data_IF_988667915586
#
_entry.id   IF_988667915586
#
_cell.length_a   1.000
_cell.length_b   1.000
_cell.length_c   1.000
_cell.angle_alpha   90.00
_cell.angle_beta   90.00
_cell.angle_gamma   90.00
#
_symmetry.space_group_name_H-M   'P 1'
#
loop_
_entity.id
_entity.type
_entity.pdbx_description
1 polymer ?
#
# COMPACT_ATOMS: atom_id res chain seq x y z
N UNK A 1 -10.38 -5.77 48.84
CA UNK A 1 -9.46 -6.43 48.83
C UNK A 1 -9.13 -6.09 47.41
N UNK A 2 -7.53 -6.04 47.01
CA UNK A 2 -6.72 -5.20 46.33
C UNK A 2 -6.77 -5.47 44.96
N UNK A 3 -7.07 -4.78 43.49
CA UNK A 3 -6.51 -4.71 42.44
C UNK A 3 -5.56 -5.06 42.12
N UNK A 4 -4.65 -6.20 41.62
CA UNK A 4 -3.66 -6.62 40.57
C UNK A 4 -1.98 -5.79 40.60
N UNK A 5 -2.03 -6.50 42.05
CA UNK A 5 -0.18 -6.65 41.93
C UNK A 5 0.23 -7.26 41.14
N UNK A 6 -0.06 -7.59 39.80
CA UNK A 6 0.98 -8.10 38.72
C UNK A 6 2.16 -8.11 38.26
N UNK A 7 3.31 -8.58 37.81
CA UNK A 7 4.70 -7.80 37.79
C UNK A 7 4.16 -7.80 36.05
N UNK A 8 4.76 -6.99 35.69
CA UNK A 8 4.61 -6.35 33.78
C UNK A 8 5.92 -6.19 33.94
N UNK A 9 6.14 -6.17 32.37
CA UNK A 9 7.49 -5.91 31.76
C UNK A 9 7.68 -5.00 31.02
N UNK A 10 8.89 -3.97 31.21
CA UNK A 10 8.96 -2.92 30.62
C UNK A 10 10.22 -2.87 29.95
N UNK A 11 10.65 -3.38 28.46
CA UNK A 11 11.84 -3.28 27.90
C UNK A 11 12.50 -4.83 28.90
N UNK A 12 11.89 -5.90 28.93
CA UNK A 12 12.11 -7.10 28.94
C UNK A 12 12.24 -7.36 30.55
N UNK A 13 12.38 -6.09 31.37
CA UNK A 13 12.73 -5.91 32.81
C UNK A 13 11.24 -6.36 33.74
N UNK A 14 11.41 -7.19 34.64
CA UNK A 14 10.21 -6.69 36.05
C UNK A 14 10.10 -6.08 36.26
N UNK A 15 8.77 -5.48 36.24
CA UNK A 15 8.26 -4.02 37.10
C UNK A 15 7.07 -4.41 37.69
N UNK A 16 6.80 -3.84 38.84
CA UNK A 16 5.81 -3.62 39.55
C UNK A 16 5.25 -2.56 40.13
N UNK A 17 3.78 -2.89 40.48
CA UNK A 17 3.16 -1.66 40.96
C UNK A 17 2.68 -1.55 42.23
N UNK A 18 2.53 -1.24 42.94
CA UNK A 18 2.28 -0.94 44.91
C UNK A 18 1.64 0.83 45.09
N UNK A 19 0.82 0.78 45.93
CA UNK A 19 0.48 2.33 45.91
C UNK A 19 0.71 3.13 45.32
N UNK A 20 0.02 2.86 43.78
CA UNK A 20 0.51 4.26 42.97
C UNK A 20 1.99 4.18 42.80
N UNK A 21 2.98 3.79 43.02
CA UNK A 21 4.37 3.41 42.53
C UNK A 21 4.61 2.67 41.51
N UNK A 22 5.80 3.13 41.02
CA UNK A 22 6.46 1.88 39.98
C UNK A 22 7.75 1.89 40.68
N UNK A 23 8.34 0.21 40.10
CA UNK A 23 9.64 -0.29 40.57
C UNK A 23 9.65 -0.79 39.44
N UNK A 24 11.16 -1.04 39.60
CA UNK A 24 12.16 -1.66 38.37
C UNK A 24 13.09 -2.45 38.79
N UNK A 25 13.32 -3.82 38.76
CA UNK A 25 14.36 -4.78 39.08
C UNK A 25 15.69 -4.34 39.13
N UNK A 26 16.16 -4.28 40.48
CA UNK A 26 17.34 -3.64 40.71
C UNK A 26 18.45 -4.79 41.14
N UNK A 27 17.94 -6.14 41.34
CA UNK A 27 18.36 -7.56 41.02
C UNK A 27 17.82 -8.61 41.85
N UNK A 28 17.97 -9.86 42.03
CA UNK A 28 17.94 -10.82 42.54
C UNK A 28 18.66 -11.84 42.92
N UNK A 29 18.24 -11.74 43.92
CA UNK A 29 18.84 -12.94 44.84
C UNK A 29 18.54 -14.50 44.91
N UNK A 30 19.45 -15.34 45.92
CA UNK A 30 18.52 -16.84 45.44
C UNK A 30 17.35 -16.62 46.33
N UNK A 31 16.95 -15.86 47.39
CA UNK A 31 15.64 -16.06 47.84
C UNK A 31 14.65 -14.98 47.66
N UNK A 32 14.95 -13.98 47.43
CA UNK A 32 14.17 -12.56 46.96
C UNK A 32 14.66 -11.83 45.96
N UNK A 33 13.22 -11.40 45.08
CA UNK A 33 13.66 -10.46 44.15
C UNK A 33 13.38 -8.35 44.73
N UNK A 34 14.88 -7.74 44.49
CA UNK A 34 14.71 -6.44 45.07
C UNK A 34 14.63 -5.82 43.56
N UNK A 35 13.28 -4.51 44.09
CA UNK A 35 12.98 -3.69 43.04
C UNK A 35 13.14 -2.10 43.77
N UNK A 36 13.79 -1.36 42.83
CA UNK A 36 14.36 0.32 43.04
C UNK A 36 13.06 0.87 42.40
N UNK A 37 12.38 1.97 43.16
CA UNK A 37 11.55 3.11 42.78
C UNK A 37 12.02 3.21 41.17
N UNK A 38 11.29 3.89 40.21
CA UNK A 38 11.61 3.81 38.52
C UNK A 38 12.05 5.25 38.77
N UNK A 39 11.86 6.36 39.45
CA UNK A 39 12.06 7.61 39.76
C UNK A 39 13.83 7.60 40.26
N UNK A 40 14.50 8.15 39.37
CA UNK A 40 15.71 7.97 39.58
C UNK A 40 16.36 8.97 40.85
N UNK A 41 15.70 9.73 41.30
CA UNK A 41 16.21 10.52 42.49
C UNK A 41 15.82 9.68 43.76
N UNK A 42 14.92 9.14 43.77
CA UNK A 42 14.37 8.53 44.42
C UNK A 42 15.15 7.06 44.65
N UNK A 43 15.19 6.64 46.12
CA UNK A 43 16.14 5.66 47.11
C UNK A 43 14.84 4.39 47.30
N UNK A 44 13.89 4.56 47.16
CA UNK A 44 12.99 4.04 47.37
C UNK A 44 13.05 2.05 47.26
N UNK A 45 12.39 1.34 47.92
CA UNK A 45 12.88 0.11 47.08
C UNK A 45 11.81 -1.02 48.01
N UNK A 46 11.32 -2.22 47.03
CA UNK A 46 10.35 -3.15 47.18
C UNK A 46 11.07 -4.59 47.47
N UNK A 47 10.64 -5.30 48.28
CA UNK A 47 11.26 -6.90 48.47
C UNK A 47 9.74 -7.71 47.77
N UNK A 48 10.44 -8.57 47.02
CA UNK A 48 8.85 -9.77 46.71
C UNK A 48 9.84 -11.31 46.62
N UNK A 49 8.84 -12.28 46.99
CA UNK A 49 9.17 -13.96 46.17
C UNK A 49 9.60 -13.49 45.05
N UNK A 50 10.68 -14.93 44.61
CA UNK A 50 11.39 -14.91 43.26
C UNK A 50 9.81 -15.16 42.04
N UNK A 51 8.98 -16.01 42.80
CA UNK A 51 8.06 -15.43 41.68
C UNK A 51 7.18 -14.68 41.58
N UNK A 52 7.61 -13.12 42.46
CA UNK A 52 6.83 -11.85 42.16
C UNK A 52 5.63 -11.50 42.82
N UNK A 53 5.15 -12.87 43.25
CA UNK A 53 3.18 -12.86 43.66
C UNK A 53 3.09 -12.31 45.01
N UNK A 54 4.50 -11.98 45.53
CA UNK A 54 3.94 -11.52 47.05
C UNK A 54 4.74 -10.47 47.62
N UNK A 55 4.83 -9.44 48.14
CA UNK A 55 6.13 -8.85 48.87
C UNK A 55 6.26 -9.38 50.25
N UNK A 56 7.40 -9.46 50.31
CA UNK A 56 8.38 -9.91 51.82
C UNK A 56 8.24 -9.04 52.76
N UNK A 57 8.40 -7.92 52.13
CA UNK A 57 8.40 -6.65 53.66
C UNK A 57 7.67 -4.99 53.25
N UNK A 58 6.92 -4.62 53.77
CA UNK A 58 6.54 -3.26 53.40
C UNK A 58 7.91 -2.04 52.79
N UNK A 59 6.89 -1.11 51.42
CA UNK A 59 8.21 -0.75 50.64
C UNK A 59 8.70 0.35 51.65
N UNK A 60 10.05 0.76 51.10
CA UNK A 60 10.43 1.98 52.03
C UNK A 60 9.57 3.32 51.41
N UNK A 61 10.11 4.35 52.30
CA UNK A 61 9.47 5.48 51.89
C UNK A 61 9.73 6.34 50.69
N UNK A 62 8.98 6.93 50.39
CA UNK A 62 9.35 7.81 48.69
C UNK A 62 9.58 9.07 49.04
N UNK A 63 10.23 9.93 48.26
CA UNK A 63 10.51 11.19 48.34
C UNK A 63 9.92 12.15 47.12
N UNK A 64 8.53 11.45 46.49
CA UNK A 64 7.69 12.29 45.84
C UNK A 64 6.43 11.60 45.62
N UNK A 65 5.78 11.76 45.51
CA UNK A 65 3.94 11.58 45.26
C UNK A 65 3.68 10.54 44.75
N UNK A 66 2.77 9.67 44.86
CA UNK A 66 2.10 8.33 43.86
C UNK A 66 2.24 8.97 42.54
N UNK A 67 1.77 8.29 41.04
CA UNK A 67 1.66 8.56 40.30
C UNK A 67 0.60 7.82 39.69
N UNK A 68 -0.70 7.19 40.36
CA UNK A 68 -1.59 6.14 39.66
C UNK A 68 -2.15 6.00 38.39
N UNK A 69 -2.63 7.63 37.80
CA UNK A 69 -2.98 8.07 36.32
C UNK A 69 -1.78 6.95 35.62
N UNK A 70 -0.32 6.97 36.04
CA UNK A 70 0.29 6.26 34.62
C UNK A 70 0.29 4.90 34.82
N UNK A 71 -0.27 4.39 35.47
CA UNK A 71 -0.60 2.72 35.68
C UNK A 71 -1.31 1.90 34.86
N UNK A 72 -2.66 2.46 34.32
CA UNK A 72 -3.26 1.74 33.43
C UNK A 72 -2.83 2.11 32.16
N UNK A 73 -2.31 3.26 31.97
CA UNK A 73 -1.22 3.57 30.31
C UNK A 73 0.46 2.28 30.17
N UNK A 74 0.58 2.22 31.26
CA UNK A 74 1.66 1.32 30.86
C UNK A 74 1.20 -0.28 30.96
N UNK A 75 0.07 -0.33 31.76
CA UNK A 75 -0.86 -2.12 31.18
C UNK A 75 -1.23 -2.36 30.12
N UNK A 76 -1.65 -0.76 29.40
CA UNK A 76 -2.08 -0.89 28.35
C UNK A 76 -1.58 -1.26 26.98
N UNK A 77 -0.27 -0.49 27.49
CA UNK A 77 1.03 -0.92 26.31
C UNK A 77 1.70 -2.02 26.71
N UNK A 78 1.49 -2.95 27.19
CA UNK A 78 2.17 -4.22 27.58
C UNK A 78 1.36 -5.05 27.37
N UNK A 79 -0.41 -4.88 27.43
CA UNK A 79 -1.08 -6.14 27.00
C UNK A 79 -1.21 -5.71 24.97
N UNK A 80 -0.77 -4.55 24.46
CA UNK A 80 -1.05 -4.05 23.63
C UNK A 80 0.17 -4.78 22.87
N UNK A 81 1.73 -5.08 23.65
CA UNK A 81 2.61 -5.94 23.09
C UNK A 81 2.53 -7.13 23.16
N UNK A 82 1.91 -7.77 24.02
CA UNK A 82 1.61 -9.11 24.32
C UNK A 82 0.88 -9.74 23.77
N UNK A 83 0.11 -9.11 23.07
CA UNK A 83 -1.34 -9.44 22.10
C UNK A 83 -0.41 -9.16 20.32
N UNK A 84 0.39 -8.18 20.34
CA UNK A 84 1.03 -8.18 19.01
C UNK A 84 2.40 -9.16 18.42
N UNK A 85 2.61 -10.20 19.59
CA UNK A 85 3.87 -10.73 19.60
C UNK A 85 2.97 -12.05 19.14
N UNK A 86 2.16 -12.03 19.29
CA UNK A 86 0.60 -13.37 19.18
C UNK A 86 0.15 -13.89 17.80
N UNK A 87 -0.19 -12.56 17.46
CA UNK A 87 -1.06 -12.21 16.53
C UNK A 87 -1.11 -11.47 15.46
N UNK A 88 -1.47 -11.60 13.87
CA UNK A 88 -1.43 -11.01 13.19
C UNK A 88 -2.30 -9.95 12.39
N UNK A 89 -3.12 -9.94 13.46
CA UNK A 89 -4.44 -9.19 13.13
C UNK A 89 -4.06 -7.44 13.23
N UNK A 90 -4.98 -6.20 12.57
CA UNK A 90 -4.57 -4.99 12.20
C UNK A 90 -4.13 -4.25 13.35
N UNK A 91 -3.26 -3.38 13.14
CA UNK A 91 -2.57 -2.38 14.40
C UNK A 91 -3.86 -1.67 14.81
N UNK A 92 -4.99 -1.22 14.24
CA UNK A 92 -6.25 -0.95 14.59
C UNK A 92 -6.68 -2.24 15.49
N UNK A 93 -7.60 -3.05 15.24
CA UNK A 93 -7.82 -4.31 16.04
C UNK A 93 -7.01 -4.56 17.28
N UNK A 94 -6.05 -4.44 17.36
CA UNK A 94 -5.23 -4.75 18.46
C UNK A 94 -5.50 -3.96 19.37
N UNK A 95 -5.27 -2.23 18.86
CA UNK A 95 -5.20 -1.40 19.91
C UNK A 95 -6.84 -0.62 20.44
N UNK A 96 -7.82 -1.23 19.55
CA UNK A 96 -9.20 -1.32 19.70
C UNK A 96 -9.69 -2.49 20.80
N UNK A 97 -9.19 -3.59 20.91
CA UNK A 97 -9.32 -4.79 21.81
C UNK A 97 -8.38 -4.12 22.74
N UNK A 98 -7.61 -3.87 23.26
CA UNK A 98 -6.67 -3.30 24.33
C UNK A 98 -7.06 -2.22 25.25
N UNK A 99 -8.02 -1.56 24.34
CA UNK A 99 -8.97 -0.14 24.75
C UNK A 99 -10.23 -1.01 25.44
N UNK A 100 -11.08 -1.90 25.13
CA UNK A 100 -11.97 -2.05 25.77
C UNK A 100 -12.07 -2.56 27.41
N UNK A 101 -10.58 -2.55 27.76
CA UNK A 101 -10.29 -2.93 28.87
C UNK A 101 -9.93 -1.72 29.37
N UNK A 102 -9.37 -0.50 28.95
CA UNK A 102 -8.95 0.44 30.07
C UNK A 102 -9.90 1.68 30.37
N UNK A 103 -9.63 1.74 31.84
CA UNK A 103 -10.56 2.54 32.40
C UNK A 103 -11.15 3.83 31.72
N UNK A 104 -12.41 4.16 32.46
CA UNK A 104 -12.61 5.33 31.41
C UNK A 104 -12.39 6.33 32.65
N UNK A 105 -12.20 6.43 33.54
CA UNK A 105 -11.31 7.47 34.27
C UNK A 105 -10.30 7.61 34.40
N UNK A 106 -9.37 7.20 33.65
CA UNK A 106 -8.04 7.20 33.21
C UNK A 106 -7.81 7.40 31.28
N UNK A 107 -9.29 8.32 30.71
CA UNK A 107 -9.42 8.88 29.24
C UNK A 107 -8.35 10.15 28.91
N UNK A 108 -7.92 10.55 30.27
CA UNK A 108 -7.32 11.92 30.11
C UNK A 108 -5.59 11.28 30.21
N UNK A 109 -5.16 10.10 30.39
CA UNK A 109 -3.81 9.67 30.56
C UNK A 109 -3.59 8.67 28.74
N UNK A 110 -4.48 8.68 28.41
CA UNK A 110 -4.96 8.03 27.10
C UNK A 110 -3.50 7.90 26.38
N UNK A 111 -2.34 6.86 26.21
CA UNK A 111 -1.45 7.15 25.23
C UNK A 111 -2.23 7.83 23.95
N UNK A 112 -1.20 8.54 23.19
CA UNK A 112 -1.35 8.44 21.37
C UNK A 112 -1.33 7.31 20.61
N UNK A 113 -1.99 7.24 19.60
CA UNK A 113 -2.37 5.99 18.93
C UNK A 113 -0.95 6.12 18.08
N UNK A 114 -0.61 6.79 17.52
CA UNK A 114 1.11 7.14 16.58
C UNK A 114 2.08 6.13 17.73
N UNK A 115 2.76 6.38 18.86
CA UNK A 115 3.54 5.16 19.55
C UNK A 115 3.00 4.23 19.71
N UNK A 116 1.99 3.79 20.00
CA UNK A 116 1.48 2.86 20.49
C UNK A 116 1.31 1.72 18.41
N UNK A 117 1.52 2.27 17.49
CA UNK A 117 1.35 2.08 15.98
C UNK A 117 2.75 1.35 15.93
N UNK A 118 3.91 2.36 16.47
CA UNK A 118 5.18 1.98 16.14
C UNK A 118 5.43 0.79 17.28
N UNK A 119 5.05 0.55 18.06
CA UNK A 119 5.25 0.08 19.22
C UNK A 119 5.27 -1.52 18.59
N UNK A 120 3.63 -1.72 18.42
CA UNK A 120 3.21 -3.17 17.56
C UNK A 120 4.18 -3.35 16.51
N UNK A 121 4.12 -2.53 15.41
CA UNK A 121 5.24 -2.49 14.62
C UNK A 121 6.74 -2.92 14.54
N UNK A 122 7.10 -2.87 15.69
CA UNK A 122 8.33 -3.08 16.57
C UNK A 122 8.48 -4.40 17.21
N UNK A 123 7.86 -4.66 17.46
CA UNK A 123 7.10 -6.14 18.04
C UNK A 123 7.28 -7.41 17.16
N UNK A 124 6.75 -6.82 15.70
CA UNK A 124 6.55 -7.78 14.64
C UNK A 124 7.95 -8.12 13.80
N UNK A 125 8.74 -6.96 13.73
CA UNK A 125 10.14 -6.98 13.03
C UNK A 125 11.22 -8.38 14.03
N UNK A 126 10.66 -9.56 13.98
CA UNK A 126 11.02 -10.28 14.99
C UNK A 126 11.15 -11.85 14.25
N UNK A 127 11.12 -11.59 12.86
CA UNK A 127 11.81 -12.47 12.14
C UNK A 127 12.61 -12.16 10.85
N UNK A 128 14.03 -12.64 10.62
CA UNK A 128 14.70 -12.06 10.00
C UNK A 128 14.14 -13.52 8.86
N UNK A 129 15.20 -13.15 7.80
CA UNK A 129 15.44 -13.81 6.70
C UNK A 129 15.75 -15.09 6.80
N UNK A 130 15.75 -16.66 6.37
CA UNK A 130 16.64 -17.35 6.85
C UNK A 130 17.70 -17.76 6.20
N UNK A 131 18.71 -18.24 7.00
CA UNK A 131 20.23 -18.58 6.86
C UNK A 131 20.18 -18.40 5.20
N UNK A 132 19.71 -19.06 4.25
CA UNK A 132 19.83 -18.93 2.92
C UNK A 132 19.21 -17.67 2.12
N UNK A 133 18.79 -16.85 2.87
CA UNK A 133 18.26 -15.63 2.10
C UNK A 133 16.51 -15.75 1.94
N UNK A 134 15.92 -17.01 2.62
CA UNK A 134 14.64 -16.94 1.42
C UNK A 134 13.75 -16.65 3.00
N UNK A 135 12.28 -16.68 2.03
CA UNK A 135 11.46 -16.58 3.02
C UNK A 135 10.63 -17.48 4.25
N UNK A 136 10.65 -17.30 5.54
CA UNK A 136 9.73 -18.28 6.35
C UNK A 136 8.55 -18.48 5.80
N UNK A 137 8.90 -20.14 5.92
CA UNK A 137 7.85 -20.97 5.48
C UNK A 137 6.40 -20.63 6.11
N UNK A 138 6.23 -19.96 7.06
CA UNK A 138 4.69 -18.91 7.12
C UNK A 138 4.71 -18.40 6.14
N UNK A 139 5.13 -17.50 5.36
CA UNK A 139 4.85 -16.51 4.53
C UNK A 139 4.72 -17.37 2.94
N UNK A 140 4.88 -18.52 3.13
CA UNK A 140 5.61 -19.33 1.69
C UNK A 140 3.51 -19.94 1.06
N UNK A 141 2.70 -20.06 2.27
CA UNK A 141 1.85 -20.38 1.82
C UNK A 141 0.69 -19.25 2.62
N UNK A 142 -0.95 -19.70 2.03
CA UNK A 142 -2.10 -18.92 2.45
C UNK A 142 -2.55 -19.05 3.66
N UNK A 143 -3.56 -18.49 4.35
CA UNK A 143 -4.42 -19.21 5.34
C UNK A 143 -5.39 -20.41 4.83
N UNK A 144 -5.30 -20.81 3.90
CA UNK A 144 -6.09 -22.18 3.44
C UNK A 144 -4.44 -23.23 3.51
N UNK A 145 -3.52 -22.60 3.64
CA UNK A 145 -2.61 -23.52 3.62
C UNK A 145 -2.18 -24.28 2.07
N UNK A 146 -2.48 -23.26 0.66
CA UNK A 146 -2.00 -23.33 -0.42
C UNK A 146 -0.91 -22.58 -0.91
N UNK A 147 -0.13 -22.91 -1.58
CA UNK A 147 1.34 -22.28 -2.05
C UNK A 147 0.96 -20.98 -2.94
N UNK A 148 1.90 -19.89 -2.15
CA UNK A 148 2.02 -18.61 -2.30
C UNK A 148 2.99 -17.79 -3.21
N UNK A 149 3.66 -18.63 -3.42
CA UNK A 149 5.12 -17.67 -4.23
C UNK A 149 5.51 -18.83 -5.54
N UNK A 150 5.10 -17.70 -6.29
CA UNK A 150 5.97 -17.73 -7.69
C UNK A 150 7.25 -18.29 -7.97
N UNK A 151 7.75 -17.00 -7.69
CA UNK A 151 9.71 -17.00 -7.63
C UNK A 151 10.15 -16.24 -6.50
N UNK A 152 11.20 -16.77 -6.32
CA UNK A 152 11.86 -16.15 -5.01
C UNK A 152 13.31 -16.06 -5.21
N UNK A 153 14.03 -14.94 -5.73
CA UNK A 153 15.74 -14.53 -5.31
C UNK A 153 15.66 -12.78 -5.03
N UNK A 154 17.03 -12.44 -4.90
CA UNK A 154 17.14 -11.55 -4.24
C UNK A 154 16.74 -10.74 -4.84
N UNK A 155 16.35 -10.06 -6.04
CA UNK A 155 16.04 -9.65 -7.05
C UNK A 155 14.20 -9.02 -7.44
N UNK A 156 13.67 -10.24 -7.25
CA UNK A 156 12.54 -10.41 -7.42
C UNK A 156 11.69 -11.52 -6.91
N UNK A 157 10.75 -11.25 -6.24
CA UNK A 157 9.65 -12.02 -5.07
C UNK A 157 8.63 -11.88 -5.63
N UNK A 158 7.49 -12.96 -6.70
CA UNK A 158 6.28 -13.19 -6.65
C UNK A 158 5.39 -14.05 -5.95
N UNK A 159 4.41 -12.95 -5.35
CA UNK A 159 3.39 -13.96 -4.96
C UNK A 159 2.26 -14.40 -5.84
N UNK A 160 1.76 -15.13 -5.89
CA UNK A 160 0.00 -15.42 -6.56
C UNK A 160 -0.03 -17.18 -6.56
N UNK A 161 -1.30 -17.42 -6.62
CA UNK A 161 -1.35 -18.81 -6.62
C UNK A 161 -1.92 -19.40 -8.11
N UNK A 162 -2.12 -20.71 -8.07
CA UNK A 162 -2.93 -21.32 -9.34
C UNK A 162 -4.23 -20.44 -10.22
N UNK A 163 -4.80 -20.35 -9.13
CA UNK A 163 -6.22 -20.28 -9.44
C UNK A 163 -6.25 -18.59 -9.75
N UNK A 164 -5.10 -17.57 -9.10
CA UNK A 164 -5.35 -16.25 -9.52
C UNK A 164 -4.56 -16.42 -11.17
N UNK A 165 -4.00 -17.02 -11.48
CA UNK A 165 -3.20 -17.25 -12.81
C UNK A 165 -4.54 -17.54 -13.89
N UNK A 166 -5.26 -18.22 -13.03
CA UNK A 166 -6.66 -18.58 -13.96
C UNK A 166 -7.44 -17.74 -14.52
N UNK A 167 -7.42 -17.10 -13.16
CA UNK A 167 -8.16 -15.98 -13.49
C UNK A 167 -7.84 -14.72 -14.17
N UNK A 168 -6.68 -14.36 -14.01
CA UNK A 168 -6.05 -13.09 -15.16
C UNK A 168 -5.65 -14.19 -16.27
N UNK A 169 -5.67 -14.92 -16.32
CA UNK A 169 -5.92 -16.15 -18.49
C UNK A 169 -7.07 -15.35 -18.98
N UNK A 170 -8.48 -15.40 -18.01
CA UNK A 170 -9.62 -15.51 -18.73
C UNK A 170 -10.07 -14.05 -18.72
N UNK A 171 -9.50 -13.22 -18.07
CA UNK A 171 -9.46 -11.81 -17.97
C UNK A 171 -8.91 -11.00 -19.70
N UNK A 172 -9.51 -10.05 -20.32
CA UNK A 172 -8.73 -9.49 -21.08
C UNK A 172 -8.68 -8.12 -21.28
N UNK A 173 -8.62 -7.64 -20.02
CA UNK A 173 -8.54 -6.62 -19.64
C UNK A 173 -7.71 -6.45 -18.01
N UNK A 174 -6.06 -5.96 -18.25
CA UNK A 174 -5.75 -6.13 -17.12
C UNK A 174 -5.43 -4.86 -16.17
N UNK A 175 -4.79 -4.73 -15.58
CA UNK A 175 -4.54 -3.65 -14.40
C UNK A 175 -3.01 -3.78 -13.78
N UNK A 176 -2.09 -2.71 -13.62
CA UNK A 176 -1.00 -2.87 -13.25
C UNK A 176 -0.53 -1.60 -12.57
N UNK A 177 -0.47 -1.66 -11.16
CA UNK A 177 0.17 -0.83 -10.37
C UNK A 177 1.38 -1.16 -9.05
N UNK A 178 2.20 0.03 -8.78
CA UNK A 178 3.12 0.20 -8.39
C UNK A 178 3.09 1.14 -7.13
N UNK A 179 3.44 0.73 -5.79
CA UNK A 179 3.17 0.77 -4.79
C UNK A 179 4.71 1.09 -3.73
N UNK A 180 5.14 2.14 -3.55
CA UNK A 180 6.35 2.35 -2.48
C UNK A 180 5.88 2.43 -1.50
N UNK A 181 4.88 3.02 -0.67
CA UNK A 181 4.57 3.47 0.94
C UNK A 181 4.30 1.76 1.21
N UNK A 182 4.08 0.47 1.32
CA UNK A 182 4.35 -0.02 1.64
C UNK A 182 4.85 -1.45 1.33
N UNK A 183 6.26 -1.03 1.15
CA UNK A 183 7.40 -2.08 0.31
C UNK A 183 8.16 -2.55 1.69
N UNK A 184 9.05 -3.39 1.88
CA UNK A 184 9.87 -3.84 3.02
C UNK A 184 11.49 -3.24 2.15
N UNK A 185 11.96 -2.64 3.48
CA UNK A 185 13.34 -2.02 3.16
C UNK A 185 14.15 -2.46 2.20
N UNK A 186 14.53 -4.10 1.58
CA UNK A 186 14.98 -4.39 0.92
C UNK A 186 14.37 -4.54 -0.69
N UNK A 187 13.73 -4.00 -0.62
CA UNK A 187 12.88 -3.78 -2.30
C UNK A 187 12.34 -2.31 -2.72
N UNK A 188 12.30 -2.03 -3.81
CA UNK A 188 11.92 -0.29 -4.37
C UNK A 188 10.28 -0.32 -4.03
N UNK A 189 9.69 -1.21 -4.44
CA UNK A 189 8.59 -1.19 -4.65
C UNK A 189 7.56 -2.91 -4.72
N UNK A 190 6.40 -2.56 -4.11
CA UNK A 190 5.60 -3.63 -4.37
C UNK A 190 5.14 -3.19 -5.75
N UNK A 191 5.09 -4.16 -6.76
CA UNK A 191 4.19 -3.79 -8.09
C UNK A 191 3.27 -5.10 -7.99
N UNK A 192 2.27 -5.05 -8.44
CA UNK A 192 0.94 -5.60 -8.65
C UNK A 192 -0.17 -5.50 -10.19
N UNK A 193 0.05 -6.96 -10.34
CA UNK A 193 -1.61 -6.94 -11.69
C UNK A 193 -2.58 -7.69 -10.74
N UNK A 194 -3.60 -7.14 -11.66
CA UNK A 194 -5.24 -6.98 -11.45
C UNK A 194 -5.82 -7.20 -12.62
N UNK A 195 -7.21 -8.28 -12.34
CA UNK A 195 -8.15 -8.22 -13.07
C UNK A 195 -8.93 -7.73 -12.42
N UNK A 196 -10.44 -7.81 -13.40
CA UNK A 196 -11.52 -7.61 -13.25
C UNK A 196 -12.36 -8.69 -12.70
N UNK A 197 -12.96 -8.75 -11.15
CA UNK A 197 -13.53 -10.30 -10.99
C UNK A 197 -14.69 -9.51 -10.07
N UNK A 198 -15.77 -10.01 -10.48
CA UNK A 198 -17.49 -9.51 -9.86
C UNK A 198 -17.52 -8.33 -9.79
N UNK A 199 -17.10 -7.27 -11.03
CA UNK A 199 -17.53 -6.07 -10.78
C UNK A 199 -16.30 -5.12 -9.93
N UNK A 200 -15.38 -5.78 -9.51
CA UNK A 200 -14.38 -5.22 -8.71
C UNK A 200 -12.82 -5.01 -9.40
N UNK A 201 -11.80 -4.45 -9.51
CA UNK A 201 -10.04 -4.55 -9.58
C UNK A 201 -9.61 -5.24 -8.26
N UNK A 202 -9.41 -6.26 -8.88
CA UNK A 202 -8.56 -7.81 -7.74
C UNK A 202 -7.17 -7.57 -8.15
N UNK A 203 -6.12 -7.33 -7.02
CA UNK A 203 -5.29 -7.66 -7.83
C UNK A 203 -4.46 -9.54 -7.01
N UNK A 204 -3.91 -9.99 -7.80
CA UNK A 204 -4.12 -11.53 -8.27
C UNK A 204 -2.42 -11.52 -8.36
N UNK A 205 -1.20 -10.39 -8.77
CA UNK A 205 0.00 -11.28 -8.76
C UNK A 205 0.72 -9.57 -7.68
N UNK A 206 1.49 -10.30 -7.74
CA UNK A 206 2.55 -9.44 -6.28
C UNK A 206 3.73 -9.11 -6.68
N UNK A 207 4.45 -8.56 -6.82
CA UNK A 207 5.73 -8.48 -7.11
C UNK A 207 6.19 -7.68 -5.85
N UNK A 208 7.58 -8.13 -5.07
CA UNK A 208 8.70 -7.11 -4.61
C UNK A 208 9.82 -7.39 -5.38
N UNK A 209 10.02 -6.18 -6.06
CA UNK A 209 11.05 -5.10 -7.18
C UNK A 209 12.62 -4.03 -6.42
N UNK A 210 13.19 -4.77 -6.45
CA UNK A 210 14.13 -3.79 -6.31
C UNK A 210 14.65 -2.89 -7.44
N UNK A 211 13.64 -2.53 -7.43
CA UNK A 211 14.07 -1.16 -8.83
C UNK A 211 12.61 -1.00 -9.44
N UNK A 212 12.43 -0.10 -10.64
CA UNK A 212 11.71 0.36 -11.34
C UNK A 212 11.43 0.81 -13.05
N UNK A 213 13.42 -0.32 -12.89
CA UNK A 213 13.60 0.06 -15.00
C UNK A 213 12.86 -1.24 -15.43
N UNK A 214 12.62 -0.84 -16.59
CA UNK A 214 12.30 -1.86 -18.07
C UNK A 214 12.71 -3.33 -17.83
N UNK A 215 14.18 -3.67 -17.13
CA UNK A 215 14.68 -4.08 -17.26
C UNK A 215 14.15 -5.22 -15.67
N UNK A 216 13.82 -4.62 -14.78
CA UNK A 216 13.22 -4.93 -13.48
C UNK A 216 11.65 -5.59 -13.78
N UNK A 217 10.68 -4.65 -14.55
CA UNK A 217 9.39 -5.13 -14.96
C UNK A 217 9.70 -6.10 -16.23
N UNK A 218 9.94 -6.30 -16.81
CA UNK A 218 10.43 -7.28 -17.62
C UNK A 218 10.91 -9.14 -17.08
N UNK A 219 11.82 -8.52 -16.17
CA UNK A 219 12.22 -10.20 -15.10
C UNK A 219 10.95 -10.37 -13.97
N UNK A 220 9.83 -9.42 -13.86
CA UNK A 220 8.53 -9.84 -13.47
C UNK A 220 7.48 -10.27 -14.13
N UNK A 221 7.33 -9.82 -15.29
CA UNK A 221 6.76 -10.32 -16.38
C UNK A 221 6.97 -11.47 -17.08
N UNK A 222 8.13 -12.04 -17.16
CA UNK A 222 8.85 -13.01 -17.93
C UNK A 222 8.92 -14.09 -17.07
N UNK A 223 8.88 -13.89 -15.71
CA UNK A 223 8.15 -15.16 -14.78
C UNK A 223 6.70 -15.41 -14.61
N UNK A 224 5.80 -14.16 -15.07
CA UNK A 224 4.42 -14.52 -14.79
C UNK A 224 3.71 -15.21 -16.42
N UNK A 225 4.57 -14.60 -17.42
CA UNK A 225 4.06 -15.31 -18.80
C UNK A 225 5.18 -16.83 -19.56
N UNK A 226 6.00 -17.04 -17.78
CA UNK A 226 6.07 -18.80 -18.22
C UNK A 226 5.14 -19.67 -17.69
N UNK A 227 4.44 -19.02 -17.12
CA UNK A 227 3.29 -19.86 -16.33
C UNK A 227 2.52 -20.41 -17.15
N UNK A 228 1.89 -19.64 -18.27
CA UNK A 228 1.04 -20.14 -19.18
C UNK A 228 0.94 -18.86 -20.64
N UNK A 229 -0.14 -19.42 -21.75
CA UNK A 229 -0.39 -18.37 -22.75
C UNK A 229 -1.36 -17.32 -22.33
N UNK A 230 -1.14 -16.65 -21.64
CA UNK A 230 -1.44 -14.97 -21.40
C UNK A 230 -1.78 -14.47 -22.66
N UNK A 231 -3.07 -13.93 -23.31
CA UNK A 231 -3.08 -13.11 -24.42
C UNK A 231 -4.35 -11.96 -24.53
N UNK A 232 -3.81 -10.97 -23.34
CA UNK A 232 -4.71 -9.60 -22.86
C UNK A 232 -4.95 -9.00 -24.02
N UNK A 233 -5.83 -8.36 -24.20
CA UNK A 233 -6.06 -6.83 -25.17
C UNK A 233 -5.53 -6.28 -25.10
N UNK A 234 -5.73 -5.92 -23.83
CA UNK A 234 -5.43 -4.73 -22.95
C UNK A 234 -4.37 -4.71 -21.78
N UNK A 235 -3.36 -3.39 -21.56
CA UNK A 235 -3.10 -3.45 -20.06
C UNK A 235 -3.31 -1.84 -19.64
N UNK A 236 -3.56 -1.59 -18.37
CA UNK A 236 -3.72 -0.55 -17.81
C UNK A 236 -2.66 -0.03 -16.78
N UNK A 237 -1.79 0.95 -17.08
CA UNK A 237 -0.75 1.34 -15.91
C UNK A 237 -0.72 2.35 -15.92
N UNK A 238 0.14 2.43 -14.59
CA UNK A 238 0.42 4.14 -14.54
C UNK A 238 1.68 4.65 -15.41
N UNK A 239 1.61 6.08 -15.71
CA UNK A 239 2.52 6.52 -16.51
C UNK A 239 4.05 6.19 -16.50
N UNK A 240 4.62 5.48 -15.46
CA UNK A 240 5.73 4.80 -15.53
C UNK A 240 6.59 4.27 -16.76
N UNK A 241 6.96 4.81 -17.00
CA UNK A 241 7.87 4.70 -18.35
C UNK A 241 8.70 3.38 -18.43
N UNK A 242 9.07 2.74 -17.27
CA UNK A 242 9.88 1.44 -17.11
C UNK A 242 8.60 0.25 -17.17
N UNK A 243 7.58 0.37 -16.96
CA UNK A 243 6.24 -0.19 -16.91
C UNK A 243 5.99 -0.33 -18.40
N UNK A 244 6.00 0.91 -19.01
CA UNK A 244 5.37 0.64 -20.32
C UNK A 244 6.10 0.27 -21.14
N UNK A 245 6.84 0.28 -21.52
CA UNK A 245 8.38 -0.53 -22.04
C UNK A 245 8.25 -1.51 -21.96
N UNK A 246 8.57 -2.20 -20.69
CA UNK A 246 8.37 -3.33 -20.77
C UNK A 246 7.47 -4.21 -20.90
N UNK A 247 5.95 -3.99 -21.08
CA UNK A 247 4.38 -4.39 -21.37
C UNK A 247 4.61 -3.95 -22.81
N UNK A 248 5.30 -2.84 -23.79
CA UNK A 248 5.47 -2.76 -25.01
C UNK A 248 6.05 -3.81 -25.59
N UNK A 249 7.45 -3.92 -25.55
CA UNK A 249 8.36 -5.22 -25.38
C UNK A 249 7.96 -6.89 -25.54
N UNK A 250 7.02 -6.94 -24.32
CA UNK A 250 7.00 -8.38 -24.30
C UNK A 250 5.58 -8.60 -24.37
N UNK A 251 4.86 -8.00 -24.68
CA UNK A 251 3.24 -7.96 -25.41
C UNK A 251 3.20 -7.02 -26.74
N UNK A 252 3.55 -7.04 -27.45
CA UNK A 252 3.46 -5.93 -28.62
C UNK A 252 2.39 -5.51 -29.26
N UNK A 253 1.28 -6.40 -29.08
CA UNK A 253 0.00 -6.63 -29.96
C UNK A 253 -1.25 -5.70 -28.70
N UNK A 254 -0.79 -5.45 -27.56
CA UNK A 254 -1.37 -5.50 -26.73
C UNK A 254 -2.24 -3.51 -26.50
N UNK A 255 -3.69 -3.34 -26.20
CA UNK A 255 -3.66 -2.05 -26.33
C UNK A 255 -2.89 -1.61 -25.30
N UNK A 256 -2.39 -0.45 -25.15
CA UNK A 256 -1.74 -0.16 -23.41
C UNK A 256 -2.27 1.17 -23.30
N UNK A 257 -3.18 1.46 -22.06
CA UNK A 257 -3.68 1.93 -21.62
C UNK A 257 -3.24 2.98 -20.74
N UNK A 258 -3.34 4.18 -20.08
CA UNK A 258 -2.92 4.84 -18.75
C UNK A 258 -3.84 5.36 -17.83
N UNK A 259 -3.53 5.35 -16.65
CA UNK A 259 -4.35 4.89 -15.34
C UNK A 259 -3.99 6.31 -15.24
N UNK A 260 -5.48 7.37 -15.04
CA UNK A 260 -5.02 8.85 -14.72
C UNK A 260 -5.18 9.41 -12.96
N UNK A 261 -5.91 8.34 -12.25
CA UNK A 261 -5.76 8.22 -10.81
C UNK A 261 -4.97 8.71 -10.26
N UNK A 262 -3.31 8.52 -10.35
CA UNK A 262 -2.29 8.84 -9.25
C UNK A 262 -1.19 10.15 -9.70
N UNK A 263 -2.07 10.77 -10.56
CA UNK A 263 -1.50 12.31 -10.66
C UNK A 263 -1.69 12.99 -9.38
N UNK A 264 -0.59 13.16 -8.10
CA UNK A 264 -0.94 13.45 -6.62
C UNK A 264 -1.29 15.28 -6.96
N UNK A 265 -0.84 16.12 -8.02
CA UNK A 265 -1.25 17.10 -8.39
C UNK A 265 -2.36 17.52 -8.56
N UNK A 266 -3.38 18.67 -8.21
CA UNK A 266 -4.93 18.84 -8.45
C UNK A 266 -4.64 19.72 -10.29
N UNK A 267 -3.65 20.41 -10.12
CA UNK A 267 -3.46 20.93 -11.53
C UNK A 267 -3.10 20.08 -12.45
N UNK A 268 -2.35 19.22 -12.64
CA UNK A 268 -2.09 18.26 -13.40
C UNK A 268 -3.21 17.00 -13.89
N UNK A 269 -3.86 17.06 -12.47
CA UNK A 269 -4.86 16.41 -12.83
C UNK A 269 -5.98 16.92 -13.70
N UNK A 270 -6.09 18.23 -13.94
CA UNK A 270 -7.51 18.94 -14.55
C UNK A 270 -6.82 18.80 -16.16
N UNK A 271 -5.70 19.13 -15.98
CA UNK A 271 -5.04 19.26 -17.80
C UNK A 271 -5.46 17.76 -18.61
N UNK A 272 -4.61 16.95 -17.37
CA UNK A 272 -5.39 15.88 -17.86
C UNK A 272 -6.73 15.55 -18.43
N UNK A 273 -7.25 15.54 -17.91
CA UNK A 273 -8.60 16.01 -17.68
C UNK A 273 -9.17 16.64 -19.00
N UNK A 274 -9.01 17.51 -19.39
CA UNK A 274 -9.15 18.44 -20.07
C UNK A 274 -8.31 17.50 -21.80
N UNK A 275 -6.96 17.04 -21.67
CA UNK A 275 -7.19 16.46 -22.84
C UNK A 275 -8.02 15.09 -23.43
N UNK A 276 -8.12 14.29 -22.16
CA UNK A 276 -9.46 13.36 -22.48
C UNK A 276 -10.79 14.18 -23.27
N UNK A 277 -10.86 15.62 -22.53
CA UNK A 277 -12.25 16.32 -23.17
C UNK A 277 -12.33 16.68 -24.22
N UNK A 278 -11.17 16.22 -25.21
CA UNK A 278 -10.81 16.41 -26.57
C UNK A 278 -11.61 15.62 -27.45
N UNK A 279 -12.17 14.41 -26.95
CA UNK A 279 -12.92 13.22 -27.26
C UNK A 279 -14.45 14.01 -27.51
N UNK A 280 -14.52 14.77 -27.19
CA UNK A 280 -16.26 15.81 -27.26
C UNK A 280 -16.00 16.66 -27.47
N UNK A 281 -14.66 17.30 -28.02
CA UNK A 281 -14.77 18.63 -29.14
C UNK A 281 -14.90 17.97 -30.77
N UNK A 282 -15.57 19.54 -31.24
CA UNK A 282 -15.33 19.09 -32.58
C UNK A 282 -14.32 18.54 -33.43
N UNK A 283 -14.18 17.89 -34.50
CA UNK A 283 -13.03 16.97 -34.63
C UNK A 283 -12.32 18.44 -35.70
N UNK A 284 -12.55 19.48 -36.44
CA UNK A 284 -11.49 20.77 -36.24
C UNK A 284 -11.28 21.58 -35.59
N UNK A 285 -10.97 21.40 -34.07
CA UNK A 285 -10.60 21.73 -33.22
C UNK A 285 -10.02 21.23 -32.02
N UNK A 286 -9.47 19.90 -32.59
CA UNK A 286 -8.82 18.92 -31.57
C UNK A 286 -7.56 19.29 -31.59
N UNK A 287 -6.97 19.58 -32.74
CA UNK A 287 -5.61 20.31 -32.61
C UNK A 287 -5.40 21.63 -32.09
N UNK A 288 -6.05 21.99 -32.45
CA UNK A 288 -5.92 23.44 -31.85
C UNK A 288 -6.23 23.56 -29.87
N UNK A 289 -6.77 22.59 -29.73
CA UNK A 289 -7.59 21.87 -28.47
C UNK A 289 -6.45 21.50 -27.70
N UNK A 290 -5.74 20.37 -28.67
CA UNK A 290 -4.39 19.78 -27.90
C UNK A 290 -3.35 20.89 -27.66
N UNK A 291 -2.64 21.47 -28.76
CA UNK A 291 -2.25 22.66 -28.75
C UNK A 291 -1.99 23.57 -27.52
N UNK A 292 -3.50 23.96 -27.35
CA UNK A 292 -4.01 24.44 -25.79
C UNK A 292 -3.83 24.43 -25.02
N UNK A 293 -3.92 22.86 -24.61
CA UNK A 293 -3.63 22.19 -23.41
C UNK A 293 -2.55 22.18 -23.04
N UNK A 294 -1.55 21.51 -24.14
CA UNK A 294 -0.29 20.95 -24.14
C UNK A 294 0.97 22.18 -23.25
N UNK A 295 0.33 23.62 -23.99
CA UNK A 295 0.90 24.65 -22.98
C UNK A 295 0.68 25.42 -21.74
N UNK A 296 -0.31 24.07 -21.09
CA UNK A 296 -0.64 24.14 -19.47
C UNK A 296 -0.43 23.13 -18.86
N UNK A 297 0.99 22.20 -19.68
CA UNK A 297 1.52 21.02 -18.87
C UNK A 297 2.64 21.90 -18.02
N UNK A 298 3.86 21.26 -17.55
CA UNK A 298 5.34 21.54 -17.10
C UNK A 298 5.90 20.23 -18.29
N UNK A 299 6.74 21.00 -18.22
CA UNK A 299 8.49 19.86 -18.89
C UNK A 299 8.11 18.81 -18.92
N UNK A 300 7.85 18.09 -17.60
CA UNK A 300 7.62 17.22 -17.20
C UNK A 300 6.49 15.91 -17.29
N UNK A 301 5.59 16.79 -18.22
CA UNK A 301 4.59 16.12 -18.92
C UNK A 301 5.09 15.65 -20.05
N UNK A 302 6.33 16.14 -21.14
CA UNK A 302 6.57 15.40 -22.54
C UNK A 302 6.21 13.89 -23.02
N UNK A 303 6.20 13.09 -21.82
CA UNK A 303 6.59 11.34 -22.40
C UNK A 303 4.57 11.28 -22.49
N UNK A 304 3.58 11.85 -21.55
CA UNK A 304 2.53 11.54 -21.90
C UNK A 304 1.79 12.23 -23.27
N UNK A 305 2.05 13.52 -23.26
CA UNK A 305 1.99 14.05 -24.39
C UNK A 305 2.15 13.67 -25.66
N UNK A 306 3.50 13.53 -25.36
CA UNK A 306 3.88 12.31 -27.01
C UNK A 306 2.96 11.08 -27.48
N UNK A 307 2.48 10.84 -26.23
CA UNK A 307 2.11 9.27 -25.70
C UNK A 307 0.39 9.93 -26.40
N UNK A 308 0.18 10.71 -25.74
CA UNK A 308 -1.59 10.74 -26.34
C UNK A 308 -1.39 11.38 -27.49
N UNK A 309 -0.72 12.32 -28.10
CA UNK A 309 -0.55 12.72 -29.73
C UNK A 309 -0.43 11.58 -30.75
N UNK A 310 0.93 10.45 -30.37
CA UNK A 310 1.00 9.27 -30.71
C UNK A 310 -0.36 8.50 -30.70
N UNK A 311 -1.41 8.23 -29.70
CA UNK A 311 -1.86 7.22 -29.34
C UNK A 311 -3.89 7.99 -29.97
N UNK A 312 -3.92 8.92 -29.79
CA UNK A 312 -4.97 9.78 -29.62
C UNK A 312 -5.34 10.66 -30.98
N UNK A 313 -3.95 10.76 -31.57
CA UNK A 313 -4.18 12.44 -32.66
C UNK A 313 -3.33 11.92 -33.65
N UNK A 314 -2.36 10.54 -34.31
CA UNK A 314 -1.35 10.34 -34.90
C UNK A 314 -2.35 9.18 -35.92
N UNK A 315 -2.62 8.44 -37.13
CA UNK A 315 -2.50 7.80 -37.49
C UNK A 315 -0.95 7.15 -38.04
N UNK A 316 -1.03 6.02 -37.70
CA UNK A 316 0.27 5.04 -38.79
C UNK A 316 -0.39 5.33 -40.20
N UNK A 317 0.09 5.47 -41.29
CA UNK A 317 -0.25 5.51 -42.84
C UNK A 317 0.44 3.97 -42.98
N UNK A 318 -1.06 3.54 -42.90
CA UNK A 318 -0.60 2.19 -44.08
C UNK A 318 -0.03 2.64 -45.70
N UNK A 319 0.91 2.18 -45.95
CA UNK A 319 1.59 2.70 -47.39
C UNK A 319 0.38 2.44 -48.14
N UNK A 320 -0.07 2.74 -49.31
CA UNK A 320 -0.55 3.07 -50.45
C UNK A 320 0.01 4.19 -51.32
N UNK A 321 0.69 3.90 -52.19
CA UNK A 321 0.52 5.32 -53.02
C UNK A 321 -0.47 5.93 -53.57
N UNK A 322 0.42 7.40 -52.98
CA UNK A 322 -0.47 8.51 -53.73
C UNK A 322 -0.14 10.12 -53.08
N UNK A 323 0.04 10.39 -53.73
CA UNK A 323 0.25 11.86 -53.14
C UNK A 323 -0.76 13.01 -52.93
N UNK A 324 -0.65 13.17 -51.75
CA UNK A 324 -1.47 14.77 -51.52
C UNK A 324 -0.98 15.30 -50.21
N UNK A 325 -0.48 16.62 -50.51
CA UNK A 325 -0.16 17.13 -49.17
C UNK A 325 -1.13 17.75 -48.56
N UNK A 326 -1.97 17.72 -47.44
CA UNK A 326 -2.58 18.25 -46.67
C UNK A 326 -2.74 17.85 -45.31
N UNK A 327 -1.75 18.93 -44.70
CA UNK A 327 -0.89 18.78 -42.91
C UNK A 327 -2.28 18.78 -42.02
N UNK A 328 -3.32 19.91 -42.35
CA UNK A 328 -4.25 20.83 -41.79
C UNK A 328 -5.40 19.90 -41.44
N UNK A 329 -5.76 18.74 -41.87
CA UNK A 329 -6.92 18.09 -41.74
C UNK A 329 -6.54 16.91 -40.37
N UNK A 330 -7.94 16.78 -39.53
CA UNK A 330 -7.61 15.72 -38.67
C UNK A 330 -8.00 14.17 -39.38
N UNK A 331 -7.67 13.37 -38.95
CA UNK A 331 -7.44 12.36 -40.12
C UNK A 331 -8.49 11.02 -38.87
N UNK A 332 -9.42 11.87 -38.57
CA UNK A 332 -10.38 10.84 -37.89
C UNK A 332 -11.50 10.39 -38.72
N UNK A 333 -12.54 9.56 -38.86
CA UNK A 333 -13.14 9.16 -39.52
C UNK A 333 -14.84 9.24 -39.68
N UNK A 334 -14.88 9.75 -38.09
CA UNK A 334 -15.76 9.72 -36.58
C UNK A 334 -15.72 10.16 -35.61
N UNK A 335 -16.41 10.96 -34.69
CA UNK A 335 -16.13 11.26 -33.56
C UNK A 335 -16.27 9.82 -32.43
N UNK A 336 -17.06 8.74 -32.88
CA UNK A 336 -17.52 7.47 -32.15
C UNK A 336 -16.21 6.28 -32.04
N UNK A 337 -15.04 6.88 -33.19
CA UNK A 337 -13.66 6.61 -33.63
C UNK A 337 -12.52 6.98 -32.57
N UNK A 338 -12.64 8.39 -31.96
CA UNK A 338 -12.02 8.95 -31.48
C UNK A 338 -12.57 9.00 -29.75
N UNK A 339 -14.07 8.64 -29.75
CA UNK A 339 -14.32 8.30 -28.27
C UNK A 339 -14.00 7.12 -27.92
N UNK A 340 -14.13 6.19 -28.58
CA UNK A 340 -13.39 4.68 -28.37
C UNK A 340 -11.67 4.96 -28.37
N UNK A 341 -11.16 5.47 -29.14
CA UNK A 341 -9.54 5.64 -28.84
C UNK A 341 -9.26 6.39 -27.38
N UNK A 342 -9.98 7.27 -27.22
CA UNK A 342 -9.67 8.10 -25.66
C UNK A 342 -10.10 7.52 -24.86
N UNK A 343 -11.59 6.63 -24.63
CA UNK A 343 -11.80 6.09 -23.80
C UNK A 343 -11.80 4.73 -23.20
N UNK A 344 -10.95 4.04 -24.79
CA UNK A 344 -10.03 2.98 -24.52
C UNK A 344 -8.38 3.20 -23.15
N UNK A 345 -8.05 4.60 -23.70
CA UNK A 345 -6.75 4.62 -23.81
C UNK A 345 -6.46 5.23 -21.95
N UNK A 346 -8.38 5.77 -21.54
CA UNK A 346 -8.20 6.52 -20.11
C UNK A 346 -9.34 5.83 -19.45
N UNK A 347 -9.30 5.10 -18.40
CA UNK A 347 -10.24 4.79 -17.51
C UNK A 347 -9.79 5.39 -16.02
N UNK A 348 -10.91 6.30 -15.64
CA UNK A 348 -10.89 6.40 -14.43
C UNK A 348 -12.87 5.85 -13.66
N UNK A 349 -11.59 5.30 -12.54
CA UNK A 349 -12.76 4.26 -11.30
C UNK A 349 -14.55 4.51 -11.61
N UNK A 350 -14.23 3.17 -12.23
CA UNK A 350 -16.11 2.50 -11.88
C UNK A 350 -17.30 2.62 -12.68
N UNK A 351 -16.75 3.65 -13.71
CA UNK A 351 -18.31 4.22 -14.77
C UNK A 351 -17.80 3.89 -15.92
N UNK A 352 -18.28 3.14 -16.71
CA UNK A 352 -18.14 3.05 -18.31
C UNK A 352 -19.26 4.24 -18.43
N UNK A 353 -18.06 4.78 -19.12
CA UNK A 353 -18.58 5.89 -20.09
C UNK A 353 -19.27 4.89 -21.63
N UNK A 354 -20.49 4.66 -21.57
CA UNK A 354 -21.41 4.71 -22.31
C UNK A 354 -21.39 5.60 -23.48
N UNK A 355 -21.30 5.05 -24.88
CA UNK A 355 -21.88 6.11 -25.98
C UNK A 355 -23.23 5.73 -25.48
N UNK A 356 -24.05 7.00 -25.04
CA UNK A 356 -25.75 6.52 -25.27
C UNK A 356 -25.69 7.20 -26.78
N UNK A 357 -26.20 6.48 -27.36
CA UNK A 357 -26.83 6.83 -29.29
C UNK A 357 -28.17 7.99 -28.43
N UNK A 358 -27.71 8.91 -28.44
CA UNK A 358 -28.88 10.27 -27.98
C UNK A 358 -27.93 11.36 -27.59
N UNK A 359 -27.44 12.49 -28.54
CA UNK A 359 -26.87 13.40 -27.82
C UNK A 359 -27.90 14.62 -27.08
N UNK A 360 -26.80 14.76 -25.85
CA UNK A 360 -26.95 15.99 -24.55
C UNK A 360 -26.68 15.79 -23.68
N UNK A 361 -25.18 16.32 -23.34
CA UNK A 361 -24.55 16.06 -22.06
C UNK A 361 -24.38 17.97 -21.53
N UNK A 362 -25.26 18.74 -22.34
CA UNK A 362 -25.43 20.16 -22.06
C UNK A 362 -26.31 20.35 -21.65
N UNK A 363 -26.94 20.12 -19.85
CA UNK A 363 -28.03 20.48 -19.44
C UNK A 363 -27.79 20.61 -17.96
N UNK A 364 -26.49 21.11 -17.12
CA UNK A 364 -26.25 21.58 -15.31
C UNK A 364 -24.99 21.82 -15.21
N UNK A 365 -24.69 23.60 -15.93
CA UNK A 365 -24.27 24.42 -14.94
C UNK A 365 -24.86 25.68 -15.61
N UNK A 366 -26.11 26.28 -14.93
CA UNK A 366 -26.27 27.25 -15.34
C UNK A 366 -27.24 28.00 -14.51
N UNK A 367 -26.99 28.58 -13.50
CA UNK A 367 -27.66 29.35 -12.61
C UNK A 367 -27.15 29.38 -10.97
#
# INVERSE_FOLDING_TARGET
>A
MSQSEQPSSVKGKPTIFHEGYIYTVERTTKTKSIFRCKNRDCKARCYTNLSMDALLLLPTSHCHAPQPDSVPAIQLKNEIKAHAAITDGSTSTIIHSALRTYPLSDAGQHPKNEPLMLMIQRQRTTETVDADGRLPDKLRKTYRDEGFILHEDKKLIIFTKKTNLTILKQNKHWFADGTFKVCPDDYYQLFTLHAMMTNAITPLVYGLLIGKSAEDYNLFFEKVFKQDNFQPDSNMTDFETGTIKSVKDLLPNILHKGCLIHFSQTAFRLNVKQLIALAFAPLDQIITGFDLICDQFDDDADDLLEHFEKTCIDEPKISGNGHDEDSSKPRYQDEESLLSKIGLAYYSTGQLIRPNSTGSIFKKYGS
#
